data_IF_481112275844
#
_entry.id   IF_481112275844
#
_cell.length_a   1.000
_cell.length_b   1.000
_cell.length_c   1.000
_cell.angle_alpha   90.00
_cell.angle_beta   90.00
_cell.angle_gamma   90.00
#
_symmetry.space_group_name_H-M   'P 1'
#
loop_
_entity.id
_entity.type
_entity.pdbx_description
1 polymer ?
#
# COMPACT_ATOMS: atom_id res chain seq x y z
N UNK A 1 -3.24 0.49 -13.65
CA UNK A 1 -2.92 0.82 -12.67
C UNK A 1 -1.34 0.84 -12.32
N UNK A 2 -0.55 0.50 -12.09
CA UNK A 2 0.69 -0.14 -11.83
C UNK A 2 1.37 0.81 -13.04
N UNK A 3 1.58 0.60 -14.22
CA UNK A 3 1.88 0.86 -15.47
C UNK A 3 2.19 2.79 -15.32
N UNK A 4 1.15 3.41 -14.70
CA UNK A 4 1.67 4.43 -15.14
C UNK A 4 1.75 5.16 -13.37
N UNK A 5 1.27 4.60 -12.27
CA UNK A 5 2.45 4.29 -11.26
C UNK A 5 4.00 4.76 -11.55
N UNK A 6 4.64 3.89 -12.77
CA UNK A 6 6.14 3.91 -13.10
C UNK A 6 6.63 5.47 -13.77
N UNK A 7 5.42 6.15 -14.26
CA UNK A 7 5.58 7.19 -15.23
C UNK A 7 5.29 8.44 -14.60
N UNK A 8 4.65 9.04 -13.39
CA UNK A 8 4.00 9.96 -12.76
C UNK A 8 4.95 10.64 -12.30
N UNK A 9 5.10 11.87 -12.74
CA UNK A 9 5.97 13.32 -12.14
C UNK A 9 5.55 12.80 -10.54
N UNK A 10 6.64 12.81 -9.84
CA UNK A 10 6.82 13.10 -8.66
C UNK A 10 6.37 11.96 -7.75
N UNK A 11 6.07 11.84 -6.50
CA UNK A 11 6.07 10.75 -5.58
C UNK A 11 4.29 10.36 -5.35
N UNK A 12 3.80 8.79 -5.47
CA UNK A 12 2.83 8.75 -5.11
C UNK A 12 2.49 7.84 -4.09
N UNK A 13 1.57 7.86 -3.11
CA UNK A 13 1.34 6.30 -2.28
C UNK A 13 -0.38 5.84 -2.30
N UNK A 14 -0.12 4.85 -2.15
CA UNK A 14 -1.32 3.84 -2.43
C UNK A 14 -1.63 2.95 -1.21
N UNK A 15 -2.77 3.13 -1.15
CA UNK A 15 -3.65 2.10 0.52
C UNK A 15 -4.61 0.94 -0.41
N UNK A 16 -4.15 -0.10 -0.62
CA UNK A 16 -5.33 -1.24 -1.10
C UNK A 16 -4.95 -2.29 -0.13
N UNK A 17 -6.36 -3.14 -0.48
CA UNK A 17 -6.35 -4.70 0.53
C UNK A 17 -5.43 -5.62 -0.01
N UNK A 18 -4.90 -6.40 0.66
CA UNK A 18 -4.05 -7.39 0.46
C UNK A 18 -4.42 -8.62 -0.03
N UNK A 19 -4.25 -8.42 -1.71
CA UNK A 19 -4.55 -9.69 -2.04
C UNK A 19 -3.50 -10.20 -3.23
N UNK A 20 -3.47 -11.17 -3.50
CA UNK A 20 -2.03 -11.94 -4.26
C UNK A 20 -1.88 -11.37 -5.54
N UNK A 21 -3.21 -10.78 -6.14
CA UNK A 21 -3.07 -9.99 -7.48
C UNK A 21 -3.03 -8.75 -7.42
N UNK A 22 -2.59 -8.24 -6.29
CA UNK A 22 -2.45 -7.02 -6.14
C UNK A 22 -0.79 -7.00 -6.12
N UNK A 23 -0.53 -7.77 -5.30
CA UNK A 23 0.59 -8.17 -4.91
C UNK A 23 1.52 -8.64 -6.29
N UNK A 24 0.48 -9.08 -7.40
CA UNK A 24 1.72 -9.40 -8.39
C UNK A 24 1.49 -8.32 -9.79
N UNK A 25 0.37 -7.39 -9.57
CA UNK A 25 0.33 -5.82 -10.57
C UNK A 25 1.57 -5.27 -10.30
N UNK A 26 1.76 -5.19 -8.82
CA UNK A 26 2.63 -4.21 -8.42
C UNK A 26 4.11 -4.50 -7.15
N UNK A 27 4.28 -6.00 -7.71
CA UNK A 27 5.67 -6.50 -7.26
C UNK A 27 6.73 -5.61 -8.04
N UNK A 28 6.66 -4.70 -8.47
CA UNK A 28 8.37 -3.49 -8.73
C UNK A 28 7.76 -2.39 -7.63
N UNK A 29 7.38 -2.98 -7.21
CA UNK A 29 7.65 -0.85 -6.37
C UNK A 29 7.68 -1.73 -4.69
N UNK A 30 7.92 -1.00 -4.02
CA UNK A 30 8.09 -1.21 -2.25
C UNK A 30 6.69 -1.16 -2.07
N UNK A 31 6.27 -2.82 -0.71
CA UNK A 31 5.03 -2.36 -0.25
C UNK A 31 5.19 -3.14 1.68
N UNK A 32 4.42 -1.81 1.74
CA UNK A 32 4.36 -2.42 3.47
C UNK A 32 3.50 -3.21 3.93
N UNK A 33 3.24 -4.18 4.41
CA UNK A 33 1.70 -5.04 5.02
C UNK A 33 1.62 -4.39 6.28
N UNK A 34 0.13 -3.76 6.22
CA UNK A 34 -0.94 -3.43 7.12
C UNK A 34 -1.55 -4.17 7.83
N UNK A 35 -1.77 -4.68 9.00
CA UNK A 35 -3.13 -5.20 9.63
C UNK A 35 -3.99 -4.09 10.24
N UNK A 36 -4.93 -4.09 9.23
CA UNK A 36 -5.92 -3.06 10.08
C UNK A 36 -7.33 -3.72 10.03
N UNK A 37 -8.24 -3.47 11.25
CA UNK A 37 -9.45 -3.93 11.94
C UNK A 37 -10.48 -3.13 11.02
N UNK A 38 -11.31 -3.68 10.04
CA UNK A 38 -12.13 -2.84 9.90
C UNK A 38 -13.76 -3.53 10.11
N UNK A 39 -14.44 -2.41 10.63
CA UNK A 39 -15.93 -2.42 10.96
C UNK A 39 -16.78 -2.42 9.79
N UNK A 40 -17.56 -3.42 9.45
CA UNK A 40 -18.35 -3.39 8.04
C UNK A 40 -19.80 -3.46 9.17
N UNK A 41 -20.43 -3.04 9.61
CA UNK A 41 -21.88 -2.64 10.09
C UNK A 41 -22.00 -2.68 11.31
N UNK A 42 -21.15 -2.19 12.20
CA UNK A 42 -21.83 -1.84 13.59
C UNK A 42 -20.84 -3.09 14.35
N UNK A 43 -20.57 -2.71 15.22
CA UNK A 43 -19.29 -3.42 16.12
C UNK A 43 -19.28 -4.45 17.00
N UNK A 44 -20.10 -5.45 16.26
CA UNK A 44 -20.27 -7.16 16.08
C UNK A 44 -19.28 -7.68 15.07
N UNK A 45 -18.97 -7.11 13.93
CA UNK A 45 -18.28 -8.02 13.04
C UNK A 45 -17.03 -7.15 12.73
N UNK A 46 -16.10 -7.04 13.55
CA UNK A 46 -14.70 -6.73 13.60
C UNK A 46 -14.42 -7.56 12.54
N UNK A 47 -13.66 -7.84 11.56
CA UNK A 47 -12.51 -8.86 10.49
C UNK A 47 -11.30 -8.04 10.60
N UNK A 48 -10.11 -9.15 10.67
CA UNK A 48 -9.22 -8.24 10.52
C UNK A 48 -8.73 -8.88 8.81
N UNK A 49 -8.42 -7.41 8.30
CA UNK A 49 -8.01 -7.52 6.82
C UNK A 49 -6.53 -6.70 6.60
N UNK A 50 -5.85 -7.49 5.82
CA UNK A 50 -4.77 -7.27 5.36
C UNK A 50 -4.90 -5.85 4.50
N UNK A 51 -4.08 -4.87 4.67
CA UNK A 51 -4.11 -3.97 3.75
C UNK A 51 -2.20 -3.76 2.89
N UNK A 52 -2.16 -3.14 2.26
CA UNK A 52 -0.84 -2.84 1.26
C UNK A 52 -0.67 -1.44 1.28
N UNK A 53 0.42 -1.22 1.63
CA UNK A 53 0.55 0.54 1.59
C UNK A 53 2.00 0.45 0.17
N UNK A 54 1.60 1.24 -0.58
CA UNK A 54 2.71 1.04 -1.91
C UNK A 54 3.24 2.33 -2.25
N UNK A 55 4.13 2.82 -2.32
CA UNK A 55 5.28 3.66 -2.48
C UNK A 55 5.97 3.76 -4.37
N UNK A 56 5.80 4.56 -5.22
CA UNK A 56 6.14 4.86 -6.19
C UNK A 56 7.94 5.05 -6.19
N UNK A 57 8.51 5.18 -5.02
CA UNK A 57 9.73 5.03 -4.77
C UNK A 57 10.37 4.30 -3.57
N UNK A 58 11.82 4.05 -3.45
CA UNK A 58 12.15 3.49 -2.43
C UNK A 58 13.07 3.99 -1.63
N UNK A 59 11.80 3.75 -0.03
CA UNK A 59 11.79 4.71 1.21
C UNK A 59 13.42 4.37 1.95
N UNK A 60 14.04 3.36 1.63
CA UNK A 60 15.23 3.24 2.11
C UNK A 60 16.16 4.03 1.53
N UNK A 61 16.63 3.98 0.00
CA UNK A 61 17.51 4.53 -0.68
C UNK A 61 17.10 6.30 -0.28
N UNK A 62 15.66 6.53 0.06
CA UNK A 62 15.30 8.07 0.30
C UNK A 62 14.87 7.97 1.53
N UNK A 63 15.57 7.88 2.55
CA UNK A 63 14.83 8.12 4.16
C UNK A 63 13.95 9.49 4.66
N UNK A 64 12.93 9.42 5.33
CA UNK A 64 12.36 10.66 5.55
C UNK A 64 13.46 11.15 6.07
N UNK A 65 13.94 12.22 5.61
CA UNK A 65 14.62 13.53 6.03
C UNK A 65 14.06 14.03 7.57
N UNK A 66 13.76 13.47 8.76
CA UNK A 66 13.85 14.41 9.99
C UNK A 66 15.09 15.68 10.16
N UNK A 67 14.56 16.29 10.36
CA UNK A 67 15.05 17.88 10.26
C UNK A 67 16.70 18.06 10.49
#
# INVERSE_FOLDING_TARGET
MAAKLKTIKGRAVISINDHPAIRQCFAAFDMEELRINYTVGGGANRVERGELVIYSWDRQAEPAGLF
#
